data_IF_712127427616
#
_entry.id   IF_712127427616
#
_cell.length_a   1.000
_cell.length_b   1.000
_cell.length_c   1.000
_cell.angle_alpha   90.00
_cell.angle_beta   90.00
_cell.angle_gamma   90.00
#
_symmetry.space_group_name_H-M   'P 1'
#
loop_
_entity.id
_entity.type
_entity.pdbx_description
1 polymer ?
#
# COMPACT_ATOMS: atom_id res chain seq x y z
N UNK A 1 31.85 -0.25 -13.53
CA UNK A 1 30.62 -1.57 -12.39
C UNK A 1 29.38 -1.43 -13.15
N UNK A 2 28.93 -2.96 -13.15
CA UNK A 2 27.18 -3.85 -13.39
C UNK A 2 26.52 -2.94 -12.65
N UNK A 3 24.99 -2.54 -13.42
CA UNK A 3 24.08 -2.39 -12.35
C UNK A 3 23.43 -3.50 -12.89
N UNK A 4 22.82 -3.74 -11.12
CA UNK A 4 21.37 -5.05 -11.22
C UNK A 4 20.58 -4.20 -11.52
N UNK A 5 18.91 -4.72 -12.13
CA UNK A 5 17.69 -4.74 -12.32
C UNK A 5 16.87 -5.80 -11.84
N UNK A 6 15.92 -5.47 -10.80
CA UNK A 6 15.34 -5.98 -10.10
C UNK A 6 13.97 -5.65 -10.65
N UNK A 7 13.30 -6.46 -11.58
CA UNK A 7 11.57 -6.61 -11.62
C UNK A 7 10.81 -7.92 -11.11
N UNK A 8 9.72 -7.48 -10.31
CA UNK A 8 8.93 -8.22 -9.51
C UNK A 8 7.43 -7.69 -10.58
N UNK A 9 6.71 -9.22 -10.20
CA UNK A 9 5.63 -9.59 -11.03
C UNK A 9 5.03 -10.37 -10.90
N UNK A 10 3.95 -10.85 -10.76
CA UNK A 10 2.47 -9.59 -10.84
C UNK A 10 2.34 -9.23 -9.77
N UNK A 11 2.52 -9.31 -8.55
CA UNK A 11 1.85 -8.59 -7.29
C UNK A 11 2.89 -8.72 -6.18
N UNK A 12 3.00 -7.54 -5.47
CA UNK A 12 3.93 -7.16 -4.23
C UNK A 12 3.03 -6.93 -3.32
N UNK A 13 2.65 -7.22 -2.34
CA UNK A 13 1.96 -7.25 -1.21
C UNK A 13 2.60 -5.78 -0.37
N UNK A 14 2.17 -4.45 0.16
CA UNK A 14 2.99 -3.73 0.84
C UNK A 14 1.86 -3.71 2.17
N UNK A 15 2.14 -3.98 3.61
CA UNK A 15 1.30 -3.55 4.77
C UNK A 15 2.21 -2.74 5.35
N UNK A 16 1.56 -1.78 5.49
CA UNK A 16 1.27 0.16 5.77
C UNK A 16 0.26 0.49 6.67
N UNK A 17 0.48 0.66 8.14
CA UNK A 17 -0.34 1.38 9.03
C UNK A 17 -0.53 2.60 8.73
N UNK A 18 -2.13 3.29 8.43
CA UNK A 18 -2.12 4.80 8.21
C UNK A 18 -3.23 5.22 8.68
N UNK A 19 -2.74 6.48 9.74
CA UNK A 19 -3.77 6.93 10.69
C UNK A 19 -4.64 7.54 9.34
N UNK A 20 -5.98 7.24 9.17
CA UNK A 20 -6.76 8.41 8.36
C UNK A 20 -7.96 8.99 9.25
N UNK A 21 -7.88 10.33 9.67
CA UNK A 21 -8.77 11.11 10.20
C UNK A 21 -10.38 10.45 9.91
N UNK A 22 -11.14 10.53 10.52
CA UNK A 22 -12.73 10.02 10.39
C UNK A 22 -13.24 8.13 9.91
N UNK A 23 -11.50 7.85 9.52
CA UNK A 23 -11.66 6.10 9.61
C UNK A 23 -12.01 5.55 10.93
N UNK A 24 -13.32 4.42 11.37
CA UNK A 24 -12.64 4.05 12.21
C UNK A 24 -13.02 2.44 11.53
N UNK A 25 -13.08 1.79 12.70
CA UNK A 25 -13.29 -0.07 12.17
C UNK A 25 -14.65 -0.32 11.80
N UNK A 26 -15.85 0.72 12.65
CA UNK A 26 -17.02 0.57 11.64
C UNK A 26 -17.37 1.36 10.21
N UNK A 27 -16.43 2.08 9.81
CA UNK A 27 -16.16 3.10 8.53
C UNK A 27 -16.75 1.99 7.06
N UNK A 28 -17.45 2.85 6.49
CA UNK A 28 -18.37 1.50 5.46
C UNK A 28 -16.98 2.13 4.56
N UNK A 29 -16.68 0.96 3.84
CA UNK A 29 -15.90 0.71 2.77
C UNK A 29 -15.98 1.93 1.57
N UNK A 30 -16.90 2.45 1.07
CA UNK A 30 -17.39 3.51 0.14
C UNK A 30 -16.54 4.88 1.16
N UNK A 31 -16.83 5.05 2.41
CA UNK A 31 -16.34 6.25 2.87
C UNK A 31 -14.27 6.10 3.28
N UNK A 32 -14.42 4.90 3.09
CA UNK A 32 -12.80 4.88 3.15
C UNK A 32 -11.89 5.12 2.08
N UNK A 33 -13.16 4.44 0.85
CA UNK A 33 -12.54 4.67 -0.19
C UNK A 33 -12.12 6.01 -0.95
N UNK A 34 -12.99 6.99 -0.37
CA UNK A 34 -12.81 8.33 -0.53
C UNK A 34 -11.40 8.86 0.05
N UNK A 35 -11.03 8.54 0.52
CA UNK A 35 -9.06 8.71 1.11
C UNK A 35 -8.27 8.35 -0.06
N UNK A 36 -8.24 8.00 -0.97
CA UNK A 36 -7.85 6.78 -2.13
C UNK A 36 -6.58 8.18 -2.45
N UNK A 37 -6.61 9.31 -1.97
CA UNK A 37 -5.30 10.42 -2.75
C UNK A 37 -4.32 10.94 -1.77
N UNK A 38 -5.14 10.40 -0.34
CA UNK A 38 -4.63 10.66 1.03
C UNK A 38 -3.23 9.65 0.88
N UNK A 39 -4.16 8.46 1.04
CA UNK A 39 -3.74 7.24 1.25
C UNK A 39 -2.48 6.72 0.24
N UNK A 40 -2.79 7.10 -0.88
CA UNK A 40 -1.69 6.94 -2.07
C UNK A 40 -0.33 7.98 -2.00
N UNK A 41 -0.78 9.57 -1.73
CA UNK A 41 0.09 10.07 -1.42
C UNK A 41 1.19 9.78 -0.30
N UNK A 42 0.96 9.14 1.11
CA UNK A 42 1.58 8.70 1.56
C UNK A 42 2.42 8.02 1.30
N UNK A 43 1.80 6.77 0.74
CA UNK A 43 2.33 5.50 0.16
C UNK A 43 3.49 6.04 -0.48
N UNK A 44 3.06 7.00 -1.35
CA UNK A 44 4.05 7.13 -2.65
C UNK A 44 5.40 8.06 -2.40
N UNK A 45 5.17 8.52 -1.06
CA UNK A 45 6.06 9.39 -0.96
C UNK A 45 6.86 8.66 -0.11
N UNK A 46 6.75 7.22 1.08
CA UNK A 46 7.55 6.21 1.94
C UNK A 46 8.16 6.02 0.26
N UNK A 47 7.68 5.43 -0.22
CA UNK A 47 8.14 4.64 -1.75
C UNK A 47 9.15 5.26 -2.46
N UNK A 48 9.30 6.38 -2.90
CA UNK A 48 9.95 7.38 -3.25
C UNK A 48 11.25 7.32 -2.28
N UNK A 49 11.01 7.47 -1.05
CA UNK A 49 12.30 7.51 -0.38
C UNK A 49 13.16 6.31 -0.15
N UNK A 50 12.25 5.44 -0.60
CA UNK A 50 13.00 3.98 -0.46
C UNK A 50 13.56 3.83 -1.59
N UNK A 51 12.89 4.15 -2.48
CA UNK A 51 13.27 4.16 -4.13
C UNK A 51 13.36 4.99 -4.89
N UNK A 52 14.75 5.41 -4.51
CA UNK A 52 14.94 6.92 -5.21
C UNK A 52 15.59 6.71 -6.56
N UNK A 53 15.79 5.72 -7.19
CA UNK A 53 16.06 5.06 -8.90
C UNK A 53 14.68 5.10 -9.25
N UNK A 54 13.31 5.30 -8.53
CA UNK A 54 12.14 5.20 -8.86
C UNK A 54 11.50 3.82 -9.15
N UNK A 55 10.41 3.78 -9.41
CA UNK A 55 9.21 2.37 -9.56
C UNK A 55 8.51 2.68 -10.40
N UNK A 56 7.95 1.13 -10.95
CA UNK A 56 6.40 1.55 -11.85
C UNK A 56 4.99 0.68 -11.19
N UNK A 57 4.41 1.38 -10.52
CA UNK A 57 2.96 0.90 -10.46
C UNK A 57 1.95 0.67 -11.27
N UNK A 58 1.33 -0.44 -11.67
CA UNK A 58 0.04 -0.56 -12.56
C UNK A 58 -1.19 -0.81 -11.92
N UNK A 59 -1.26 -1.34 -10.67
CA UNK A 59 -2.47 -1.10 -9.81
C UNK A 59 -2.57 -1.06 -8.33
N UNK A 60 -3.38 -0.36 -7.79
CA UNK A 60 -3.14 0.52 -6.33
C UNK A 60 -4.63 0.19 -5.55
N UNK A 61 -4.26 -0.89 -4.77
CA UNK A 61 -5.62 -1.22 -3.91
C UNK A 61 -5.63 -1.12 -2.89
N UNK A 62 -6.55 -0.53 -1.69
CA UNK A 62 -6.39 -0.33 -0.39
C UNK A 62 -8.04 -0.68 0.36
N UNK A 63 -7.87 -0.76 1.10
CA UNK A 63 -9.31 -1.03 1.89
C UNK A 63 -8.61 -0.90 3.83
N UNK A 64 -10.20 -1.65 4.33
CA UNK A 64 -9.66 -1.90 5.81
C UNK A 64 -9.05 -3.11 6.11
N UNK A 65 -8.10 -3.07 7.12
CA UNK A 65 -7.84 -4.40 7.69
C UNK A 65 -8.98 -5.20 8.95
N UNK A 66 -9.49 -5.78 8.05
CA UNK A 66 -10.90 -6.72 8.72
C UNK A 66 -10.02 -8.40 9.10
N UNK A 67 -8.74 -8.17 9.39
CA UNK A 67 -8.38 -9.35 10.13
C UNK A 67 -7.95 -10.42 8.91
N UNK A 68 -8.55 -10.89 7.84
CA UNK A 68 -7.71 -11.88 7.11
C UNK A 68 -6.21 -12.43 6.62
N UNK A 69 -5.74 -11.41 7.18
CA UNK A 69 -4.38 -11.83 7.24
C UNK A 69 -3.57 -12.33 7.73
N UNK A 70 -3.93 -13.13 9.00
CA UNK A 70 -3.33 -13.79 10.05
C UNK A 70 -3.26 -14.79 9.59
N UNK A 71 -3.85 -15.27 8.45
CA UNK A 71 -3.51 -16.42 7.56
C UNK A 71 -2.59 -16.56 6.52
N UNK A 72 -2.25 -15.25 6.05
CA UNK A 72 -0.68 -15.13 5.64
C UNK A 72 0.82 -15.04 6.45
N UNK A 73 0.47 -14.93 8.00
CA UNK A 73 1.63 -15.11 8.77
C UNK A 73 2.31 -16.35 8.84
N UNK A 74 1.39 -17.32 8.68
CA UNK A 74 2.27 -18.53 8.85
C UNK A 74 2.87 -19.16 7.82
N UNK A 75 2.87 -18.66 6.55
CA UNK A 75 3.36 -19.48 5.91
C UNK A 75 4.71 -18.58 4.84
#
# INVERSE_FOLDING_TARGET
MGKVRIQLAPEIEFKMELEVPEVESGTRDYDVQQHKTDVYAEFERRLKAAFPEGYRMHTFEFGLDTGWHEELSES
#
